data_IF_546444433895
#
_entry.id   IF_546444433895
#
_cell.length_a   1.000
_cell.length_b   1.000
_cell.length_c   1.000
_cell.angle_alpha   90.00
_cell.angle_beta   90.00
_cell.angle_gamma   90.00
#
_symmetry.space_group_name_H-M   'P 1'
#
loop_
_entity.id
_entity.type
_entity.pdbx_description
1 polymer ?
#
# COMPACT_ATOMS: atom_id res chain seq x y z
N UNK A 1 -13.01 33.06 21.01
CA UNK A 1 -11.85 32.04 20.06
C UNK A 1 -12.97 31.85 19.40
N UNK A 2 -12.62 31.45 17.71
CA UNK A 2 -13.27 30.78 16.89
C UNK A 2 -12.02 29.67 16.72
N UNK A 3 -13.36 28.36 16.62
CA UNK A 3 -12.84 27.63 15.84
C UNK A 3 -12.82 27.60 14.68
N UNK A 4 -11.05 27.44 13.85
CA UNK A 4 -11.59 27.38 12.29
C UNK A 4 -10.92 26.13 12.12
N UNK A 5 -11.37 25.73 10.93
CA UNK A 5 -10.84 24.29 10.06
C UNK A 5 -9.73 24.35 9.12
N UNK A 6 -8.56 24.12 8.64
CA UNK A 6 -7.92 24.41 7.43
C UNK A 6 -8.10 23.20 6.67
N UNK A 7 -7.92 23.03 5.69
CA UNK A 7 -7.94 22.36 4.05
C UNK A 7 -7.61 22.38 3.16
N UNK A 8 -6.92 21.11 2.70
CA UNK A 8 -6.47 21.31 0.99
C UNK A 8 -8.10 20.39 0.67
N UNK A 9 -7.52 20.73 -0.91
CA UNK A 9 -8.33 19.76 -1.96
C UNK A 9 -8.27 18.07 -1.80
N UNK A 10 -8.01 17.33 -0.94
CA UNK A 10 -8.14 16.37 -0.80
C UNK A 10 -7.70 15.65 0.56
N UNK A 11 -7.80 16.56 1.71
CA UNK A 11 -8.02 16.27 3.53
C UNK A 11 -7.90 17.69 3.76
N UNK A 12 -8.39 17.67 5.11
CA UNK A 12 -8.35 18.48 6.60
C UNK A 12 -7.18 18.28 7.06
N UNK A 13 -6.51 19.73 6.61
CA UNK A 13 -5.08 19.87 7.70
C UNK A 13 -5.26 19.57 8.60
N UNK A 14 -5.90 20.82 9.54
CA UNK A 14 -5.79 21.35 10.78
C UNK A 14 -7.00 21.96 11.51
N UNK A 15 -7.32 21.78 12.81
CA UNK A 15 -7.99 22.73 13.62
C UNK A 15 -7.39 23.94 14.50
N UNK A 16 -8.17 24.76 14.46
CA UNK A 16 -7.03 26.12 15.09
C UNK A 16 -8.03 26.51 16.35
N UNK A 17 -7.98 26.95 17.87
CA UNK A 17 -8.82 27.70 18.26
C UNK A 17 -8.23 28.98 18.38
N UNK A 18 -8.56 29.66 17.49
CA UNK A 18 -7.71 31.23 17.38
C UNK A 18 -8.77 32.46 17.78
N UNK A 19 -8.24 33.71 18.34
CA UNK A 19 -9.00 34.81 19.12
C UNK A 19 -9.53 35.28 17.39
N UNK A 20 -10.37 36.33 17.79
CA UNK A 20 -11.18 37.18 16.78
C UNK A 20 -10.24 38.03 16.37
N UNK A 21 -9.44 38.58 17.14
CA UNK A 21 -8.64 39.42 16.66
C UNK A 21 -7.02 39.04 16.25
N UNK A 22 -7.27 37.79 15.94
CA UNK A 22 -5.53 37.31 15.39
C UNK A 22 -5.59 37.36 13.84
N UNK A 23 -4.25 37.74 13.70
CA UNK A 23 -4.11 37.92 12.15
C UNK A 23 -3.93 36.87 11.51
N UNK A 24 -4.30 36.80 10.05
CA UNK A 24 -4.13 35.96 9.25
C UNK A 24 -2.68 35.59 8.98
N UNK A 25 -1.87 36.52 9.03
CA UNK A 25 -0.43 36.02 9.00
C UNK A 25 -0.47 34.79 10.50
N UNK A 26 -0.55 34.81 11.64
CA UNK A 26 -0.23 34.26 12.36
C UNK A 26 -0.63 32.53 11.84
N UNK A 27 -1.73 32.78 11.87
CA UNK A 27 -2.44 31.06 11.00
C UNK A 27 -1.36 30.73 9.60
N UNK A 28 -0.74 31.49 8.93
CA UNK A 28 -0.34 31.47 7.66
C UNK A 28 1.02 30.56 8.51
N UNK A 29 1.85 31.37 9.47
CA UNK A 29 3.12 31.11 10.18
C UNK A 29 3.06 29.33 10.92
N UNK A 30 1.56 28.90 11.50
CA UNK A 30 0.83 27.88 11.89
C UNK A 30 1.64 26.84 11.13
N UNK A 31 0.07 27.26 9.86
CA UNK A 31 0.45 26.58 8.64
C UNK A 31 2.08 25.74 7.71
N UNK A 32 3.20 27.16 7.80
CA UNK A 32 3.92 26.68 7.15
C UNK A 32 4.93 25.71 8.32
N UNK A 33 5.08 26.26 9.79
CA UNK A 33 6.20 25.52 10.30
C UNK A 33 5.52 23.87 10.78
N UNK A 34 4.04 24.00 10.86
CA UNK A 34 3.92 22.65 11.83
C UNK A 34 3.18 21.64 10.89
N UNK A 35 3.30 22.18 9.56
CA UNK A 35 2.64 20.98 8.54
C UNK A 35 3.13 21.26 7.57
N UNK A 36 4.90 22.03 7.20
CA UNK A 36 5.36 21.80 6.20
C UNK A 36 5.33 21.93 5.14
N UNK A 37 4.07 23.53 5.00
CA UNK A 37 3.49 23.66 3.39
C UNK A 37 3.74 25.16 3.28
N UNK A 38 4.46 25.12 2.24
CA UNK A 38 5.17 26.22 1.63
C UNK A 38 4.33 27.39 1.05
N UNK A 39 3.85 28.60 2.00
CA UNK A 39 3.10 29.36 2.00
C UNK A 39 3.55 30.21 0.49
N UNK A 40 5.06 30.24 0.21
CA UNK A 40 5.14 31.34 -0.98
C UNK A 40 4.24 30.79 -2.25
N UNK A 41 4.16 29.39 -2.46
CA UNK A 41 3.83 28.77 -2.97
C UNK A 41 1.98 28.48 -2.93
N UNK A 42 1.45 28.54 -2.11
CA UNK A 42 -0.02 28.03 -1.66
C UNK A 42 -0.32 29.43 -1.10
N UNK A 43 -1.80 29.70 -1.13
CA UNK A 43 -2.23 30.91 -0.25
C UNK A 43 -3.87 30.45 -0.05
N UNK A 44 -3.76 31.04 1.43
CA UNK A 44 -5.34 30.56 2.16
C UNK A 44 -6.36 31.53 1.64
N UNK A 45 -7.46 30.42 1.37
CA UNK A 45 -8.25 31.37 0.97
C UNK A 45 -10.04 31.30 1.65
N UNK A 46 -10.68 31.80 1.81
CA UNK A 46 -11.78 31.86 2.48
C UNK A 46 -13.18 32.68 1.57
N UNK A 47 -14.29 31.59 1.35
CA UNK A 47 -15.67 31.59 0.62
C UNK A 47 -14.55 32.08 -1.08
N UNK A 48 -13.36 30.90 -1.11
CA UNK A 48 -13.08 31.43 -2.35
C UNK A 48 -12.07 32.67 -3.15
N UNK A 49 -12.59 33.92 -2.31
CA UNK A 49 -10.98 34.20 -2.18
C UNK A 49 -9.79 34.44 -1.56
N UNK A 50 -8.74 35.08 -2.02
CA UNK A 50 -7.74 34.91 -1.30
C UNK A 50 -7.23 36.01 -0.13
N UNK A 51 -7.15 35.65 0.90
CA UNK A 51 -6.97 36.54 2.59
C UNK A 51 -5.43 37.00 2.42
N UNK A 52 -5.71 38.45 2.93
CA UNK A 52 -4.59 39.15 3.48
C UNK A 52 -4.20 38.78 4.66
N UNK A 53 -3.17 38.66 4.29
CA UNK A 53 -1.94 38.64 5.49
C UNK A 53 -2.11 39.42 6.79
N UNK A 54 -2.45 40.50 6.56
CA UNK A 54 -2.74 42.05 7.33
C UNK A 54 -4.54 41.56 7.76
N UNK A 55 -4.99 41.56 7.51
CA UNK A 55 -6.14 41.37 7.52
C UNK A 55 -6.95 40.17 9.40
N UNK A 56 -7.59 40.49 10.08
CA UNK A 56 -7.90 39.89 11.17
C UNK A 56 -9.30 38.89 11.03
N UNK A 57 -9.44 37.64 11.92
CA UNK A 57 -10.49 36.67 11.80
C UNK A 57 -11.41 37.81 11.57
N UNK A 58 -12.24 38.95 12.60
CA UNK A 58 -12.94 39.79 12.56
C UNK A 58 -13.04 40.41 11.60
N UNK A 59 -12.39 41.02 10.61
CA UNK A 59 -12.33 41.13 10.01
C UNK A 59 -12.98 41.33 8.57
N UNK A 60 -12.61 40.17 8.09
CA UNK A 60 -12.93 38.95 7.26
C UNK A 60 -14.57 37.87 7.90
N UNK A 61 -15.03 38.24 8.88
CA UNK A 61 -16.16 37.80 9.07
C UNK A 61 -16.10 36.59 9.19
N UNK A 62 -14.88 35.56 9.47
CA UNK A 62 -15.02 34.00 9.98
C UNK A 62 -15.32 34.04 11.15
N UNK A 63 -16.38 32.98 11.06
CA UNK A 63 -17.33 32.42 12.32
C UNK A 63 -16.92 30.89 12.62
N UNK A 64 -17.60 30.63 13.91
CA UNK A 64 -17.20 29.28 14.48
C UNK A 64 -17.22 28.55 13.49
N UNK A 65 -16.77 27.37 13.53
CA UNK A 65 -16.77 26.15 12.27
C UNK A 65 -16.23 26.75 10.64
N UNK A 66 -16.07 27.80 10.63
CA UNK A 66 -15.58 28.23 9.49
C UNK A 66 -14.25 27.06 8.60
N UNK A 67 -14.85 27.08 7.24
CA UNK A 67 -13.46 26.49 6.91
C UNK A 67 -12.82 27.61 5.59
N UNK A 68 -11.00 27.27 6.19
CA UNK A 68 -10.19 27.98 5.00
C UNK A 68 -9.94 26.84 4.37
N UNK A 69 -9.55 27.04 3.19
CA UNK A 69 -9.00 26.11 2.29
C UNK A 69 -7.20 26.95 2.06
N UNK A 70 -6.28 25.63 1.98
CA UNK A 70 -5.06 26.40 1.21
C UNK A 70 -4.78 25.97 -0.29
N UNK A 71 -4.92 26.26 -1.20
CA UNK A 71 -4.75 25.94 -2.52
C UNK A 71 -3.69 26.64 -3.01
N UNK A 72 -3.05 26.08 -4.24
CA UNK A 72 -1.91 26.80 -4.81
C UNK A 72 -2.15 27.91 -5.40
N UNK A 73 -1.22 28.69 -5.18
CA UNK A 73 -1.17 30.36 -5.57
C UNK A 73 -1.66 30.11 -7.38
N UNK A 74 -2.97 30.55 -8.07
CA UNK A 74 -2.73 30.59 -9.74
C UNK A 74 -1.63 31.20 -10.13
N UNK A 75 -0.88 32.14 -9.40
CA UNK A 75 0.81 32.46 -10.08
C UNK A 75 1.85 31.93 -9.68
N UNK A 76 1.89 30.76 -9.14
CA UNK A 76 2.74 29.50 -9.09
C UNK A 76 2.97 28.54 -9.63
N UNK A 77 1.54 28.12 -10.08
CA UNK A 77 1.34 27.05 -10.94
C UNK A 77 1.44 27.92 -12.31
N UNK A 78 0.95 28.91 -12.76
CA UNK A 78 1.78 29.55 -13.37
C UNK A 78 2.86 30.17 -13.66
N UNK A 79 3.78 30.54 -12.96
CA UNK A 79 5.07 30.47 -12.64
C UNK A 79 6.08 29.15 -12.80
N UNK A 80 5.69 28.42 -12.14
CA UNK A 80 6.82 26.69 -12.28
C UNK A 80 6.12 26.34 -13.52
N UNK A 81 4.95 26.27 -14.38
CA UNK A 81 4.34 26.25 -15.79
C UNK A 81 4.76 27.36 -16.22
N UNK A 82 4.51 28.17 -16.20
CA UNK A 82 5.26 29.24 -17.24
C UNK A 82 7.17 29.21 -17.42
N UNK A 83 7.78 29.07 -16.41
CA UNK A 83 9.42 29.02 -16.93
C UNK A 83 9.66 28.09 -17.30
N UNK A 84 8.65 27.04 -18.01
CA UNK A 84 9.13 25.62 -18.65
C UNK A 84 8.14 25.39 -19.95
N UNK A 85 6.68 26.08 -19.13
CA UNK A 85 5.69 26.66 -20.75
C UNK A 85 6.19 27.42 -21.15
N UNK A 86 6.82 28.82 -20.75
CA UNK A 86 7.13 29.94 -21.27
C UNK A 86 8.45 29.93 -22.78
N UNK A 87 9.05 28.90 -22.04
CA UNK A 87 10.40 28.29 -23.10
C UNK A 87 9.86 27.36 -23.92
N UNK A 88 8.81 26.57 -23.77
CA UNK A 88 8.43 25.33 -24.39
C UNK A 88 6.85 25.99 -25.68
N UNK A 89 6.48 27.17 -25.06
CA UNK A 89 5.56 27.91 -26.03
C UNK A 89 6.10 28.80 -26.86
N UNK A 90 7.29 29.44 -26.50
CA UNK A 90 8.48 30.07 -26.99
C UNK A 90 9.25 29.58 -28.43
N UNK A 91 9.44 27.97 -28.02
CA UNK A 91 9.89 27.38 -29.04
C UNK A 91 9.09 26.94 -29.71
N UNK A 92 7.79 26.78 -29.54
CA UNK A 92 6.69 26.63 -30.65
C UNK A 92 6.40 27.54 -31.24
N UNK A 93 6.49 28.78 -30.54
CA UNK A 93 6.14 30.19 -31.23
C UNK A 93 7.07 30.08 -32.44
N UNK A 94 8.61 30.13 -31.93
CA UNK A 94 9.71 30.50 -32.86
C UNK A 94 9.57 29.29 -34.11
N UNK A 95 8.90 28.44 -34.34
CA UNK A 95 8.83 27.60 -35.03
C UNK A 95 7.88 27.47 -35.75
N UNK A 96 6.88 28.22 -35.54
CA UNK A 96 5.73 28.90 -36.65
C UNK A 96 5.66 29.99 -37.03
N UNK A 97 5.79 30.38 -38.47
CA UNK A 97 6.38 31.40 -38.49
C UNK A 97 4.78 32.36 -39.17
N UNK A 98 3.43 31.54 -39.05
CA UNK A 98 2.32 32.02 -39.50
C UNK A 98 1.21 32.69 -38.22
N UNK A 99 1.74 33.04 -37.41
CA UNK A 99 0.87 33.68 -36.25
C UNK A 99 1.24 34.98 -35.65
N UNK A 100 0.51 36.09 -36.63
CA UNK A 100 0.91 37.27 -35.98
C UNK A 100 0.50 38.08 -34.71
N UNK A 101 1.42 38.56 -34.13
CA UNK A 101 0.85 39.44 -33.40
C UNK A 101 0.38 38.85 -31.76
N UNK A 102 0.64 37.92 -31.10
CA UNK A 102 0.08 38.02 -29.51
C UNK A 102 1.19 38.63 -28.47
N UNK A 103 1.94 39.60 -29.00
CA UNK A 103 3.20 40.11 -28.60
C UNK A 103 3.07 40.85 -27.42
N UNK A 104 1.78 41.08 -26.96
CA UNK A 104 1.74 42.10 -25.79
C UNK A 104 0.17 41.85 -25.01
N UNK A 105 0.40 40.70 -24.06
CA UNK A 105 -0.39 40.64 -22.82
C UNK A 105 -0.14 40.23 -21.75
N UNK A 106 0.23 41.30 -21.09
CA UNK A 106 0.67 41.40 -20.20
C UNK A 106 0.45 42.83 -19.39
N UNK A 107 -0.24 42.23 -18.33
CA UNK A 107 -0.78 43.29 -17.30
C UNK A 107 -2.33 44.12 -17.25
N UNK A 108 -3.21 43.10 -17.36
CA UNK A 108 -4.19 43.55 -16.90
C UNK A 108 -5.32 42.62 -16.86
N UNK A 109 -5.68 41.51 -15.93
CA UNK A 109 -6.54 40.34 -15.85
C UNK A 109 -7.79 40.39 -15.39
N UNK A 110 -8.99 40.97 -15.85
CA UNK A 110 -10.23 40.80 -15.04
C UNK A 110 -10.87 39.29 -15.32
N UNK A 111 -11.42 38.90 -15.10
CA UNK A 111 -12.21 37.64 -15.18
C UNK A 111 -13.00 37.43 -16.12
N UNK A 112 -13.31 38.46 -16.51
CA UNK A 112 -14.35 38.65 -17.91
C UNK A 112 -13.39 38.38 -19.47
N UNK A 113 -12.21 38.80 -19.32
CA UNK A 113 -11.28 38.50 -20.13
C UNK A 113 -10.93 37.34 -20.06
N UNK A 114 -10.83 36.79 -18.77
CA UNK A 114 -10.47 35.30 -19.27
C UNK A 114 -11.14 34.21 -20.00
N UNK A 115 -12.42 34.42 -19.64
CA UNK A 115 -13.72 33.70 -20.67
C UNK A 115 -13.33 34.31 -21.71
N UNK A 116 -13.13 35.49 -22.57
CA UNK A 116 -13.20 35.67 -23.77
C UNK A 116 -11.64 35.11 -24.01
N UNK A 117 -10.89 34.88 -23.94
CA UNK A 117 -9.17 34.37 -24.23
C UNK A 117 -9.06 33.02 -24.31
N UNK A 118 -10.28 32.13 -23.46
CA UNK A 118 -10.97 30.94 -23.68
C UNK A 118 -11.25 30.38 -24.51
N UNK A 119 -12.06 31.09 -25.16
CA UNK A 119 -13.23 30.85 -26.04
C UNK A 119 -12.63 31.14 -27.56
N UNK A 120 -11.37 31.72 -27.42
CA UNK A 120 -10.73 31.94 -28.52
C UNK A 120 -10.17 30.57 -29.53
N UNK A 121 -10.68 30.91 -30.78
CA UNK A 121 -10.20 29.32 -31.40
C UNK A 121 -8.71 29.39 -31.35
N UNK A 122 -8.03 30.55 -31.67
CA UNK A 122 -6.42 30.30 -32.32
C UNK A 122 -5.63 29.73 -30.65
N UNK A 123 -6.59 30.50 -29.45
CA UNK A 123 -5.56 30.34 -27.81
C UNK A 123 -6.08 28.89 -27.57
N UNK A 124 -7.59 28.07 -27.99
CA UNK A 124 -8.13 26.61 -28.29
C UNK A 124 -7.12 25.89 -28.73
N UNK A 125 -6.33 26.23 -30.33
CA UNK A 125 -5.68 25.36 -31.13
C UNK A 125 -4.45 25.06 -30.34
N UNK A 126 -4.02 25.84 -29.91
CA UNK A 126 -2.37 26.01 -29.32
C UNK A 126 -2.19 25.53 -28.01
N UNK A 127 -3.65 25.62 -27.29
CA UNK A 127 -3.87 24.81 -25.87
C UNK A 127 -3.51 23.47 -26.19
N UNK A 128 -4.55 23.03 -26.92
CA UNK A 128 -4.66 21.51 -27.52
C UNK A 128 -3.26 20.78 -27.98
N UNK A 129 -2.57 21.71 -29.12
CA UNK A 129 -1.12 21.31 -29.42
C UNK A 129 -0.47 20.83 -28.15
N UNK A 130 -0.08 22.45 -27.44
CA UNK A 130 0.72 22.20 -25.85
C UNK A 130 0.07 20.82 -24.88
N UNK A 131 -0.90 20.17 -25.06
CA UNK A 131 -1.45 19.23 -24.34
C UNK A 131 -0.69 17.82 -25.62
N UNK A 132 -0.63 17.62 -26.89
CA UNK A 132 -0.31 16.80 -27.29
C UNK A 132 1.30 16.64 -27.19
N UNK A 133 1.99 18.11 -26.79
CA UNK A 133 3.43 17.80 -26.71
C UNK A 133 3.78 16.92 -25.11
N UNK A 134 3.05 17.84 -23.77
CA UNK A 134 3.05 17.24 -22.68
C UNK A 134 2.60 15.73 -22.95
N UNK A 135 1.88 15.06 -23.24
CA UNK A 135 1.46 13.49 -23.72
C UNK A 135 2.70 13.02 -24.60
N UNK A 136 3.03 13.49 -25.36
CA UNK A 136 4.29 12.51 -25.90
C UNK A 136 5.51 12.47 -25.10
N UNK A 137 5.89 13.78 -24.35
CA UNK A 137 7.07 13.71 -23.40
C UNK A 137 6.92 12.77 -22.21
N UNK A 138 5.66 12.90 -21.80
CA UNK A 138 5.08 11.77 -20.63
C UNK A 138 5.32 10.22 -21.74
N UNK A 139 4.83 10.14 -22.39
CA UNK A 139 4.77 8.70 -23.14
C UNK A 139 6.16 8.11 -23.53
N UNK A 140 7.13 9.06 -23.63
CA UNK A 140 8.89 9.05 -23.96
C UNK A 140 9.56 8.63 -22.16
N UNK A 141 9.10 9.78 -21.62
CA UNK A 141 10.30 9.17 -20.37
C UNK A 141 9.48 8.25 -19.69
N UNK A 142 8.33 7.61 -19.39
CA UNK A 142 7.48 6.25 -19.38
C UNK A 142 8.12 5.25 -19.68
N UNK A 143 8.14 5.48 -21.19
CA UNK A 143 8.14 4.74 -22.01
C UNK A 143 10.11 3.84 -21.69
N UNK A 144 10.87 4.57 -20.77
CA UNK A 144 12.39 4.82 -20.56
C UNK A 144 12.48 4.43 -19.55
N UNK A 145 11.42 4.91 -18.21
CA UNK A 145 11.58 3.80 -17.04
C UNK A 145 10.83 2.42 -17.16
N UNK A 146 10.18 2.34 -17.87
CA UNK A 146 9.51 0.62 -18.08
C UNK A 146 10.81 -0.01 -18.44
N UNK A 147 11.55 0.25 -19.14
CA UNK A 147 12.75 -0.33 -19.91
C UNK A 147 13.74 -0.48 -19.16
N UNK A 148 13.81 0.58 -17.93
CA UNK A 148 14.60 -0.03 -16.63
C UNK A 148 14.31 -0.74 -15.86
N UNK A 149 13.24 -1.01 -15.81
CA UNK A 149 12.52 -2.01 -14.95
C UNK A 149 12.99 -3.65 -15.20
N UNK A 150 13.45 -4.05 -16.28
CA UNK A 150 14.22 -5.38 -16.26
C UNK A 150 15.10 -5.92 -15.84
N UNK A 151 15.70 -4.76 -15.13
CA UNK A 151 17.34 -5.09 -14.37
C UNK A 151 16.48 -5.41 -12.50
N UNK A 152 15.19 -5.12 -12.45
CA UNK A 152 14.28 -5.64 -11.27
C UNK A 152 13.50 -6.55 -11.59
N UNK A 153 14.27 -7.96 -10.92
CA UNK A 153 13.14 -9.53 -11.09
C UNK A 153 11.79 -9.69 -10.07
N UNK A 154 12.19 -8.69 -9.12
CA UNK A 154 11.34 -8.87 -8.41
C UNK A 154 9.72 -8.21 -9.24
N UNK A 155 9.67 -7.02 -9.44
CA UNK A 155 9.20 -5.87 -10.10
C UNK A 155 8.81 -7.18 -11.54
N UNK A 156 9.51 -7.73 -12.45
CA UNK A 156 8.99 -8.23 -13.46
C UNK A 156 8.82 -8.97 -13.24
N UNK A 157 8.76 -10.27 -12.45
CA UNK A 157 8.04 -11.30 -11.48
C UNK A 157 6.19 -10.91 -11.61
N UNK A 158 6.06 -9.70 -11.22
CA UNK A 158 4.74 -9.12 -10.62
C UNK A 158 3.92 -8.75 -11.76
N UNK A 159 4.85 -8.02 -12.96
CA UNK A 159 4.43 -7.89 -13.97
C UNK A 159 3.96 -8.66 -14.68
N UNK A 160 4.83 -9.78 -15.02
CA UNK A 160 4.53 -10.87 -15.60
C UNK A 160 3.05 -11.49 -15.41
N UNK A 161 2.36 -11.37 -13.91
CA UNK A 161 1.38 -12.36 -13.52
C UNK A 161 0.03 -11.19 -14.08
N UNK A 162 0.46 -9.70 -14.03
CA UNK A 162 -0.48 -8.79 -14.23
C UNK A 162 -0.90 -8.43 -15.73
N UNK A 163 0.10 -8.09 -16.10
CA UNK A 163 0.12 -7.89 -17.76
C UNK A 163 1.68 -8.50 -18.71
N UNK A 164 0.70 -9.65 -19.12
CA UNK A 164 2.00 -10.03 -20.15
C UNK A 164 2.42 -9.29 -21.32
N UNK A 165 1.46 -8.97 -21.72
CA UNK A 165 2.06 -8.03 -23.15
C UNK A 165 3.01 -6.50 -22.86
N UNK A 166 2.73 -6.34 -21.41
CA UNK A 166 3.77 -5.44 -21.30
C UNK A 166 4.87 -5.31 -20.71
N UNK A 167 4.97 -7.26 -19.89
CA UNK A 167 6.18 -8.09 -19.56
C UNK A 167 7.06 -8.34 -20.84
N UNK A 168 6.62 -8.35 -22.20
CA UNK A 168 6.99 -9.41 -23.14
C UNK A 168 7.87 -8.28 -23.88
N UNK A 169 7.03 -6.94 -24.06
CA UNK A 169 7.20 -5.72 -24.66
C UNK A 169 8.53 -4.79 -23.88
N UNK A 170 8.87 -5.41 -22.66
CA UNK A 170 9.95 -4.77 -21.62
C UNK A 170 10.82 -5.93 -21.81
N UNK A 171 10.89 -7.59 -22.04
CA UNK A 171 11.72 -8.32 -22.06
C UNK A 171 12.23 -8.24 -23.21
N UNK A 172 11.72 -7.98 -24.39
CA UNK A 172 11.88 -8.21 -26.12
C UNK A 172 13.10 -6.92 -26.38
N UNK A 173 12.75 -5.68 -25.25
CA UNK A 173 12.90 -4.72 -25.50
C UNK A 173 12.44 -3.46 -26.59
N UNK A 174 11.60 -3.90 -27.23
CA UNK A 174 10.96 -3.40 -28.41
C UNK A 174 10.50 -1.74 -27.78
N UNK A 175 11.21 -0.60 -27.71
CA UNK A 175 10.77 0.73 -27.42
C UNK A 175 9.32 1.29 -28.55
N UNK A 176 9.02 0.47 -29.36
CA UNK A 176 7.65 1.10 -29.86
C UNK A 176 6.80 0.21 -29.39
N UNK A 177 6.80 -1.41 -28.91
CA UNK A 177 5.72 -1.63 -28.41
C UNK A 177 5.11 -1.08 -27.06
N UNK A 178 6.45 -0.76 -26.16
CA UNK A 178 6.09 -0.12 -25.03
C UNK A 178 5.58 0.65 -25.07
N UNK A 179 6.07 2.12 -25.74
CA UNK A 179 5.34 3.19 -26.16
C UNK A 179 3.93 3.24 -26.52
N UNK A 180 3.47 2.23 -27.59
CA UNK A 180 2.34 2.07 -27.73
C UNK A 180 1.23 1.45 -26.75
N UNK A 181 1.57 0.29 -25.96
CA UNK A 181 1.05 0.10 -24.52
C UNK A 181 1.23 0.86 -23.37
N UNK A 182 1.58 1.83 -23.20
CA UNK A 182 1.47 3.01 -22.59
C UNK A 182 1.00 4.43 -22.70
N UNK A 183 0.99 4.57 -24.33
CA UNK A 183 -0.10 5.56 -24.64
C UNK A 183 -1.34 4.72 -24.96
N UNK A 184 -1.86 3.58 -25.24
CA UNK A 184 -3.10 3.33 -25.10
C UNK A 184 -3.75 2.98 -23.58
N UNK A 185 -3.15 3.02 -22.12
CA UNK A 185 -3.04 2.90 -21.15
C UNK A 185 -3.73 4.53 -20.79
N UNK A 186 -2.31 5.27 -21.32
CA UNK A 186 -2.85 7.14 -21.00
C UNK A 186 -3.83 7.27 -21.45
N UNK A 187 -4.74 6.50 -22.88
CA UNK A 187 -6.12 7.29 -23.48
C UNK A 187 -7.28 6.29 -22.60
N UNK A 188 -6.55 5.11 -21.93
CA UNK A 188 -7.76 4.59 -21.26
C UNK A 188 -7.88 5.28 -19.85
N UNK A 189 -6.91 5.25 -19.16
CA UNK A 189 -7.02 6.65 -18.07
C UNK A 189 -7.40 7.71 -18.22
N UNK A 190 -7.44 8.31 -19.06
CA UNK A 190 -7.84 9.90 -19.50
C UNK A 190 -9.02 9.90 -19.67
N UNK A 191 -9.59 8.75 -20.77
CA UNK A 191 -10.99 8.43 -20.70
C UNK A 191 -11.96 8.17 -19.50
N UNK A 192 -11.25 7.09 -18.68
CA UNK A 192 -12.09 6.92 -17.21
C UNK A 192 -11.99 8.24 -16.42
N UNK A 193 -10.71 9.07 -16.48
CA UNK A 193 -11.22 10.32 -15.18
C UNK A 193 -11.91 10.81 -15.73
N UNK A 194 -11.74 11.89 -17.41
CA UNK A 194 -13.30 12.29 -18.08
C UNK A 194 -14.91 12.17 -17.50
N UNK A 195 -14.72 10.47 -17.94
CA UNK A 195 -15.92 9.78 -17.03
C UNK A 195 -16.56 10.28 -15.93
N UNK A 196 -15.61 10.13 -14.96
CA UNK A 196 -15.51 10.13 -13.30
C UNK A 196 -16.12 11.54 -13.08
N UNK A 197 -15.37 12.60 -13.93
CA UNK A 197 -15.62 13.88 -13.82
C UNK A 197 -16.98 13.95 -13.79
N UNK A 198 -17.83 14.06 -15.35
CA UNK A 198 -18.57 13.96 -15.54
C UNK A 198 -19.63 13.66 -14.68
N UNK A 199 -19.79 12.41 -13.97
CA UNK A 199 -20.52 11.78 -13.48
C UNK A 199 -20.56 12.63 -11.63
N UNK A 200 -19.22 13.07 -11.25
CA UNK A 200 -19.45 14.09 -10.24
C UNK A 200 -20.12 15.10 -10.43
N UNK A 201 -19.87 15.92 -11.64
CA UNK A 201 -20.13 17.16 -12.08
C UNK A 201 -21.94 16.76 -12.00
N UNK A 202 -22.66 15.80 -12.22
CA UNK A 202 -23.80 15.62 -12.42
C UNK A 202 -23.94 14.65 -11.34
N UNK A 203 -23.55 14.54 -10.62
CA UNK A 203 -23.95 14.52 -8.87
C UNK A 203 -24.29 15.53 -8.54
N UNK A 204 -23.70 16.58 -8.69
CA UNK A 204 -23.35 17.70 -7.95
C UNK A 204 -24.39 18.93 -8.28
N UNK A 205 -24.58 18.41 -9.89
CA UNK A 205 -25.79 19.06 -10.21
C UNK A 205 -27.58 18.58 -9.70
N UNK A 206 -27.54 17.29 -9.72
CA UNK A 206 -28.37 16.69 -9.17
C UNK A 206 -28.31 15.64 -8.46
N UNK A 207 -28.24 16.33 -7.02
CA UNK A 207 -28.22 14.87 -5.46
C UNK A 207 -29.34 13.93 -5.27
N UNK A 208 -30.43 15.06 -6.06
CA UNK A 208 -31.54 13.57 -5.55
C UNK A 208 -31.71 13.17 -6.88
N UNK A 209 -30.73 12.50 -7.86
CA UNK A 209 -31.10 11.76 -8.64
C UNK A 209 -30.90 10.64 -8.16
N UNK A 210 -31.54 9.49 -8.72
CA UNK A 210 -31.30 7.71 -7.91
C UNK A 210 -29.55 7.55 -8.85
N UNK A 211 -29.09 7.65 -9.75
CA UNK A 211 -27.83 7.45 -10.48
C UNK A 211 -26.97 8.21 -9.61
N UNK A 212 -27.00 9.65 -9.16
CA UNK A 212 -26.71 10.30 -8.53
C UNK A 212 -26.43 10.01 -7.03
N UNK A 213 -27.32 9.86 -6.61
CA UNK A 213 -26.94 8.96 -4.99
C UNK A 213 -26.43 7.40 -5.14
N UNK A 214 -26.30 6.90 -6.06
CA UNK A 214 -26.13 5.87 -6.06
C UNK A 214 -24.30 6.11 -6.17
N UNK A 215 -23.71 6.85 -7.51
CA UNK A 215 -22.26 7.18 -7.17
C UNK A 215 -21.81 7.50 -5.85
N UNK A 216 -22.75 8.90 -4.97
CA UNK A 216 -22.15 9.56 -4.22
C UNK A 216 -21.92 8.40 -2.74
N UNK A 217 -23.19 7.57 -2.78
CA UNK A 217 -22.94 6.48 -2.13
C UNK A 217 -21.86 5.40 -1.94
N UNK A 218 -21.20 4.91 -3.62
CA UNK A 218 -20.05 4.47 -3.63
C UNK A 218 -19.11 4.60 -3.24
N UNK A 219 -19.04 6.15 -3.65
CA UNK A 219 -17.47 7.02 -3.40
C UNK A 219 -17.35 7.25 -1.93
N UNK A 220 -18.57 7.62 -1.01
CA UNK A 220 -18.60 7.62 0.64
C UNK A 220 -18.13 6.28 0.58
N UNK A 221 -18.73 5.15 0.51
CA UNK A 221 -18.39 3.72 0.62
C UNK A 221 -16.67 3.28 0.45
N UNK A 222 -16.37 3.61 -0.79
CA UNK A 222 -14.83 3.44 -1.30
C UNK A 222 -13.90 3.99 -0.18
N UNK A 223 -14.36 5.72 0.05
CA UNK A 223 -13.21 6.31 0.70
C UNK A 223 -13.55 5.91 2.75
N UNK A 224 -14.23 5.11 2.79
CA UNK A 224 -14.49 4.71 4.25
C UNK A 224 -13.75 3.45 4.26
N UNK A 225 -13.63 2.60 3.35
CA UNK A 225 -12.88 1.18 3.20
C UNK A 225 -11.36 1.69 3.03
N UNK A 226 -10.96 3.03 2.13
CA UNK A 226 -9.46 3.22 2.10
C UNK A 226 -8.86 4.36 3.51
N UNK A 227 -9.96 4.59 3.65
CA UNK A 227 -9.83 5.37 5.38
C UNK A 227 -9.40 4.24 6.45
N UNK A 228 -10.38 3.27 6.81
CA UNK A 228 -9.86 2.19 7.22
C UNK A 228 -8.82 1.36 7.26
N UNK A 229 -8.49 1.48 5.76
CA UNK A 229 -7.27 0.44 5.50
C UNK A 229 -5.92 1.59 6.03
N UNK A 230 -5.91 2.63 5.83
CA UNK A 230 -4.96 3.72 6.22
C UNK A 230 -4.43 3.72 7.30
N UNK A 231 -5.67 4.32 8.16
CA UNK A 231 -6.05 4.06 9.51
C UNK A 231 -5.22 2.61 10.18
N UNK A 232 -5.11 1.09 9.58
CA UNK A 232 -4.89 -0.21 9.71
C UNK A 232 -3.37 0.16 9.43
N UNK A 233 -3.14 0.28 8.05
CA UNK A 233 -1.19 0.82 7.71
C UNK A 233 -0.62 1.50 9.41
N UNK A 234 -1.47 2.72 9.43
CA UNK A 234 -0.40 3.43 10.73
C UNK A 234 -0.42 2.64 11.63
N UNK A 235 -1.71 2.35 12.40
CA UNK A 235 -1.97 1.91 13.58
C UNK A 235 -1.16 0.30 13.82
N UNK A 236 -1.68 -0.31 13.05
CA UNK A 236 -1.71 -1.92 13.00
C UNK A 236 -0.59 -2.68 11.73
N UNK A 237 0.49 -1.85 11.55
CA UNK A 237 1.34 -2.46 10.43
C UNK A 237 1.72 -3.89 10.90
N UNK A 238 2.07 -4.61 11.60
CA UNK A 238 1.83 -6.11 11.76
C UNK A 238 0.57 -6.71 10.91
N UNK A 239 -0.88 -6.16 11.17
CA UNK A 239 -1.51 -6.81 10.30
C UNK A 239 -1.05 -6.90 8.97
N UNK A 240 -0.48 -6.40 8.54
CA UNK A 240 0.00 -6.33 6.83
C UNK A 240 1.24 -6.86 6.56
N UNK A 241 1.83 -7.48 7.85
CA UNK A 241 3.34 -7.92 7.87
C UNK A 241 2.89 -9.51 8.07
N UNK A 242 3.86 -10.21 7.20
CA UNK A 242 4.18 -11.75 7.49
C UNK A 242 4.59 -12.54 8.84
N UNK A 243 3.37 -13.01 9.27
CA UNK A 243 4.08 -13.95 10.84
C UNK A 243 4.46 -14.88 10.76
N UNK A 244 5.46 -15.26 11.09
CA UNK A 244 6.39 -16.27 11.12
C UNK A 244 6.32 -17.48 12.03
N UNK A 245 5.90 -18.49 12.09
CA UNK A 245 5.24 -19.28 12.72
C UNK A 245 6.43 -19.96 13.26
N UNK A 246 6.46 -20.55 15.08
CA UNK A 246 7.34 -21.06 15.54
C UNK A 246 7.91 -22.28 16.09
N UNK A 247 8.95 -22.49 15.31
CA UNK A 247 9.78 -23.28 15.64
C UNK A 247 10.68 -23.33 16.17
N UNK A 248 11.44 -24.59 16.92
CA UNK A 248 12.07 -25.36 17.80
C UNK A 248 13.01 -25.60 17.83
N UNK A 249 14.66 -26.09 17.42
CA UNK A 249 15.31 -26.98 17.21
C UNK A 249 15.36 -28.06 18.75
N UNK A 250 14.88 -29.32 18.37
CA UNK A 250 15.30 -30.37 18.63
C UNK A 250 15.38 -31.12 18.44
N UNK A 251 16.73 -31.94 18.82
CA UNK A 251 17.28 -33.13 18.97
C UNK A 251 17.08 -34.93 19.21
N UNK A 252 16.92 -35.58 17.85
CA UNK A 252 16.73 -36.83 18.51
C UNK A 252 17.25 -37.69 18.09
N UNK A 253 17.55 -38.77 18.75
CA UNK A 253 18.52 -39.74 18.53
C UNK A 253 20.05 -39.38 17.41
N UNK A 254 20.95 -38.33 18.04
CA UNK A 254 21.56 -37.13 17.09
C UNK A 254 20.66 -36.68 16.27
N UNK A 255 19.47 -36.65 15.46
CA UNK A 255 19.20 -35.82 14.59
C UNK A 255 18.20 -34.89 14.71
N UNK A 256 18.94 -33.69 14.07
CA UNK A 256 17.91 -32.33 14.78
C UNK A 256 17.39 -32.10 13.63
N UNK A 257 16.12 -32.25 14.51
CA UNK A 257 14.58 -31.43 13.46
C UNK A 257 14.14 -30.15 14.36
N UNK A 258 13.54 -29.61 13.63
CA UNK A 258 12.83 -28.36 13.62
C UNK A 258 11.41 -28.65 14.11
N UNK A 259 10.78 -28.56 15.50
CA UNK A 259 9.65 -28.42 15.74
C UNK A 259 9.10 -27.24 15.70
N UNK A 260 7.62 -27.57 15.16
CA UNK A 260 6.41 -26.35 15.29
C UNK A 260 5.79 -26.44 16.42
N UNK A 261 5.77 -25.55 17.13
CA UNK A 261 5.11 -25.22 18.13
C UNK A 261 3.49 -24.87 17.95
N UNK A 262 2.66 -25.66 18.10
CA UNK A 262 1.49 -25.54 18.00
C UNK A 262 0.37 -25.64 19.64
N UNK A 263 0.03 -24.72 20.03
CA UNK A 263 -1.03 -25.01 21.41
C UNK A 263 -2.59 -24.89 20.48
N UNK A 264 -2.49 -24.86 19.45
CA UNK A 264 -4.19 -25.59 18.75
C UNK A 264 -4.12 -26.87 18.46
N UNK A 265 -2.79 -27.27 18.15
CA UNK A 265 -2.89 -28.81 18.21
C UNK A 265 -3.25 -29.92 19.72
N UNK A 266 -3.96 -30.42 20.21
CA UNK A 266 -4.42 -30.94 20.66
C UNK A 266 -3.20 -32.39 20.83
N UNK A 267 -2.57 -32.78 20.38
CA UNK A 267 -1.65 -34.04 20.51
C UNK A 267 -0.55 -33.76 19.45
N UNK A 268 0.88 -33.89 20.20
CA UNK A 268 1.95 -34.03 19.35
C UNK A 268 2.19 -35.36 18.20
N UNK A 269 3.10 -34.59 17.28
CA UNK A 269 2.69 -35.50 16.15
C UNK A 269 3.83 -35.22 15.71
N UNK A 270 4.04 -36.16 14.65
CA UNK A 270 5.75 -36.52 13.97
C UNK A 270 5.16 -37.63 12.55
N UNK A 271 5.78 -36.73 11.87
CA UNK A 271 5.69 -37.76 10.47
C UNK A 271 6.33 -38.80 10.15
N UNK A 272 6.16 -39.69 9.41
CA UNK A 272 6.86 -41.01 9.35
C UNK A 272 8.20 -40.98 8.68
N UNK A 273 8.20 -40.02 8.12
CA UNK A 273 9.65 -39.95 7.16
C UNK A 273 10.75 -39.34 8.03
N UNK A 274 9.55 -38.27 9.21
CA UNK A 274 10.88 -37.80 10.31
C UNK A 274 10.86 -38.87 11.34
N UNK A 275 10.30 -39.74 12.03
CA UNK A 275 10.50 -40.27 12.71
C UNK A 275 12.00 -41.96 12.02
N UNK A 276 11.31 -41.94 10.90
CA UNK A 276 12.57 -42.83 9.66
C UNK A 276 14.27 -42.15 10.40
N UNK A 277 13.89 -41.23 9.67
CA UNK A 277 15.11 -39.64 9.89
C UNK A 277 15.93 -40.24 11.35
N UNK A 278 15.08 -39.80 12.18
CA UNK A 278 15.44 -39.90 13.51
C UNK A 278 15.94 -41.27 14.01
N UNK A 279 15.73 -42.72 13.45
CA UNK A 279 15.84 -44.00 13.30
C UNK A 279 14.97 -44.36 14.73
N UNK A 280 13.86 -43.86 15.19
CA UNK A 280 13.07 -44.17 16.29
C UNK A 280 11.20 -44.87 15.78
N UNK A 281 11.29 -45.34 14.56
CA UNK A 281 10.44 -45.95 13.92
C UNK A 281 10.40 -47.39 14.81
N UNK A 282 11.24 -47.65 15.30
CA UNK A 282 11.22 -49.36 15.94
C UNK A 282 10.30 -48.93 17.48
N UNK A 283 10.04 -48.08 18.13
CA UNK A 283 9.53 -47.65 19.10
C UNK A 283 8.04 -47.68 18.84
N UNK A 284 7.36 -47.60 17.74
CA UNK A 284 6.37 -47.42 17.22
C UNK A 284 4.99 -48.99 17.58
N UNK A 285 4.35 -48.25 18.61
CA UNK A 285 3.60 -49.57 18.36
C UNK A 285 2.18 -49.20 17.66
N UNK A 286 1.61 -50.36 16.59
CA UNK A 286 1.17 -50.27 15.81
C UNK A 286 -0.96 -50.59 16.18
N UNK A 287 -0.57 -50.90 17.61
CA UNK A 287 -2.02 -51.35 17.73
C UNK A 287 -3.04 -49.70 18.24
N UNK A 288 -2.04 -48.85 18.44
CA UNK A 288 -2.55 -47.22 18.33
C UNK A 288 -2.64 -46.30 17.39
N UNK A 289 -3.39 -47.06 16.46
CA UNK A 289 -3.90 -46.48 14.84
C UNK A 289 -5.21 -45.75 15.24
N UNK A 290 -5.51 -45.17 13.98
CA UNK A 290 -6.34 -44.57 13.91
C UNK A 290 -6.56 -43.40 13.03
N UNK A 291 -7.63 -42.51 13.06
CA UNK A 291 -7.89 -41.45 12.13
C UNK A 291 -7.54 -39.88 13.27
N UNK A 292 -6.79 -38.73 12.29
CA UNK A 292 -6.46 -38.02 13.70
C UNK A 292 -7.11 -36.90 12.59
N UNK A 293 -8.16 -36.35 13.51
CA UNK A 293 -9.61 -35.57 12.75
C UNK A 293 -8.98 -34.22 13.23
N UNK A 294 -8.38 -33.53 12.40
CA UNK A 294 -8.24 -31.94 12.70
C UNK A 294 -8.42 -31.12 11.00
N UNK A 295 -7.90 -30.09 10.72
CA UNK A 295 -7.81 -29.88 9.16
C UNK A 295 -7.36 -30.75 8.12
N UNK A 296 -8.51 -31.76 7.85
CA UNK A 296 -8.07 -33.07 7.16
C UNK A 296 -8.37 -34.26 8.01
N UNK A 297 -8.37 -35.04 7.24
CA UNK A 297 -8.54 -36.83 7.52
C UNK A 297 -7.14 -37.37 7.13
N UNK A 298 -6.10 -37.77 8.47
CA UNK A 298 -4.89 -38.08 8.21
C UNK A 298 -4.73 -39.47 9.02
N UNK A 299 -4.36 -40.76 8.38
CA UNK A 299 -4.00 -41.91 9.28
C UNK A 299 -2.81 -41.81 10.16
N UNK A 300 -3.17 -42.44 11.14
CA UNK A 300 -2.39 -42.31 12.34
C UNK A 300 -1.67 -43.96 12.15
N UNK A 301 -0.34 -44.22 11.92
CA UNK A 301 0.08 -44.96 12.16
C UNK A 301 0.44 -46.33 13.36
N UNK A 302 0.36 -45.23 13.91
CA UNK A 302 0.78 -46.04 15.71
C UNK A 302 1.22 -45.06 16.60
N UNK A 303 1.74 -45.01 17.50
CA UNK A 303 2.01 -43.98 19.26
C UNK A 303 3.25 -44.61 19.68
N UNK A 304 3.97 -43.57 19.46
CA UNK A 304 5.37 -43.68 20.70
C UNK A 304 5.39 -43.22 21.96
N UNK A 305 5.42 -44.43 22.66
CA UNK A 305 4.88 -44.15 24.12
C UNK A 305 5.74 -43.23 25.13
N UNK A 306 6.81 -43.74 24.77
CA UNK A 306 7.88 -42.64 25.51
C UNK A 306 9.12 -42.67 24.50
N UNK A 307 9.95 -41.53 24.28
CA UNK A 307 11.27 -41.14 23.97
C UNK A 307 11.65 -39.96 24.72
N UNK A 308 12.98 -40.16 24.67
CA UNK A 308 13.40 -38.97 25.27
C UNK A 308 14.20 -38.46 24.02
N UNK A 309 13.89 -36.41 23.79
CA UNK A 309 14.19 -35.75 23.09
C UNK A 309 15.13 -34.43 23.89
N UNK A 310 15.77 -34.07 22.86
CA UNK A 310 16.89 -33.25 23.53
C UNK A 310 16.24 -31.69 22.99
N UNK A 311 16.27 -30.98 24.32
CA UNK A 311 15.63 -29.55 23.93
C UNK A 311 16.62 -28.46 24.20
N UNK A 312 17.55 -27.75 23.86
CA UNK A 312 18.22 -27.04 24.11
C UNK A 312 19.70 -28.01 25.39
N UNK A 313 19.58 -28.26 26.53
CA UNK A 313 20.59 -28.46 27.12
C UNK A 313 20.11 -30.03 27.80
N UNK A 314 18.81 -30.10 27.84
CA UNK A 314 18.44 -31.09 28.53
C UNK A 314 17.23 -31.71 27.78
N UNK A 315 17.06 -33.39 28.86
CA UNK A 315 15.94 -34.25 27.88
C UNK A 315 14.75 -34.04 28.44
N UNK A 316 14.30 -34.50 27.70
CA UNK A 316 12.69 -34.34 28.01
C UNK A 316 11.70 -35.58 27.03
N UNK A 317 10.98 -36.12 28.07
CA UNK A 317 10.31 -37.37 27.77
C UNK A 317 8.86 -37.13 27.25
N UNK A 318 9.31 -37.57 26.20
CA UNK A 318 7.68 -37.29 25.17
C UNK A 318 6.87 -38.50 24.69
N UNK A 319 5.57 -38.27 24.51
CA UNK A 319 5.36 -39.61 23.72
C UNK A 319 4.09 -38.54 22.04
N UNK A 320 4.84 -39.72 21.36
CA UNK A 320 4.83 -38.92 19.98
C UNK A 320 3.82 -39.69 19.45
N UNK A 321 2.87 -39.34 18.89
CA UNK A 321 1.70 -40.47 17.46
C UNK A 321 2.18 -39.47 15.90
N UNK A 322 2.59 -41.00 15.23
CA UNK A 322 2.79 -41.37 14.19
C UNK A 322 1.97 -41.19 13.15
N UNK A 323 2.22 -40.26 11.86
CA UNK A 323 1.42 -40.42 10.73
C UNK A 323 2.24 -40.15 9.08
N UNK A 324 1.23 -41.05 8.62
CA UNK A 324 1.54 -41.35 7.29
C UNK A 324 2.48 -40.00 6.27
N UNK A 325 1.44 -39.05 5.99
CA UNK A 325 1.66 -38.10 5.12
C UNK A 325 1.11 -36.78 5.64
N UNK A 326 2.67 -36.21 6.15
CA UNK A 326 1.99 -34.52 6.50
C UNK A 326 3.38 -34.06 6.76
N UNK A 327 3.19 -32.79 5.94
CA UNK A 327 4.22 -31.80 5.48
C UNK A 327 5.43 -31.34 6.50
N UNK A 328 4.36 -31.09 8.21
CA UNK A 328 5.58 -31.18 8.73
C UNK A 328 6.22 -31.88 9.66
N UNK A 329 7.44 -32.01 9.70
CA UNK A 329 7.85 -33.09 10.27
C UNK A 329 7.73 -33.73 12.14
N UNK A 330 7.50 -32.66 12.65
CA UNK A 330 7.12 -32.72 14.37
C UNK A 330 6.01 -31.44 14.61
N UNK A 331 5.36 -31.96 15.34
CA UNK A 331 4.14 -30.56 15.90
C UNK A 331 4.52 -31.31 16.86
N UNK A 332 5.24 -30.10 18.36
CA UNK A 332 5.11 -29.72 19.40
C UNK A 332 3.91 -29.34 20.10
N UNK A 333 2.76 -30.55 20.44
CA UNK A 333 1.36 -29.82 20.94
C UNK A 333 1.26 -29.13 21.77
N UNK A 334 -0.23 -29.06 22.31
CA UNK A 334 -0.57 -28.64 23.73
C UNK A 334 -0.25 -29.70 24.76
N UNK A 335 -0.12 -31.31 24.50
CA UNK A 335 -0.23 -32.10 25.35
C UNK A 335 1.30 -32.72 26.04
N UNK A 336 2.44 -31.98 25.18
CA UNK A 336 3.81 -31.48 25.73
C UNK A 336 3.88 -30.54 26.39
N UNK A 337 3.20 -29.17 25.54
CA UNK A 337 3.26 -28.04 26.21
C UNK A 337 2.85 -27.94 27.73
N UNK A 338 2.02 -28.59 28.26
CA UNK A 338 1.10 -28.56 29.28
C UNK A 338 2.35 -29.91 29.95
N UNK A 339 2.39 -30.62 29.50
CA UNK A 339 3.39 -31.69 30.26
C UNK A 339 4.51 -31.23 31.31
N UNK A 340 5.11 -30.46 30.29
CA UNK A 340 6.41 -29.80 30.79
C UNK A 340 6.31 -28.40 31.26
N UNK A 341 5.64 -28.06 31.47
CA UNK A 341 4.98 -26.78 31.99
C UNK A 341 5.42 -25.43 30.74
N UNK A 342 5.76 -25.49 29.52
CA UNK A 342 6.54 -24.19 28.64
C UNK A 342 5.64 -23.04 28.82
N UNK A 343 6.27 -22.16 28.60
CA UNK A 343 5.99 -20.77 28.78
C UNK A 343 6.41 -20.57 27.35
N UNK A 344 5.74 -20.33 26.20
CA UNK A 344 5.43 -19.12 25.48
C UNK A 344 5.72 -17.85 25.35
N UNK A 345 7.08 -17.35 25.52
CA UNK A 345 7.41 -15.76 25.53
C UNK A 345 7.44 -15.38 24.31
N UNK A 346 6.93 -14.67 24.13
CA UNK A 346 7.02 -13.83 22.25
C UNK A 346 7.91 -12.20 22.70
N UNK A 347 7.95 -11.75 23.93
CA UNK A 347 8.43 -10.58 24.42
C UNK A 347 9.99 -10.99 24.58
N UNK A 348 10.24 -12.42 24.42
CA UNK A 348 12.25 -13.08 24.83
C UNK A 348 11.87 -13.64 22.99
N UNK A 349 10.81 -13.36 22.23
CA UNK A 349 10.97 -14.57 21.48
C UNK A 349 11.57 -16.17 21.58
N UNK A 350 11.37 -16.82 22.60
CA UNK A 350 11.43 -17.93 23.07
C UNK A 350 10.29 -18.84 23.79
N UNK A 351 10.64 -19.94 23.94
CA UNK A 351 9.96 -21.24 24.39
C UNK A 351 10.93 -21.86 25.51
N UNK A 352 9.88 -21.29 26.76
CA UNK A 352 10.62 -21.29 27.90
C UNK A 352 10.32 -23.04 28.93
N UNK A 353 11.10 -23.40 29.11
CA UNK A 353 10.66 -24.93 29.46
C UNK A 353 11.81 -25.25 31.04
N UNK A 354 11.23 -24.99 32.26
CA UNK A 354 11.59 -24.85 33.70
C UNK A 354 12.30 -23.47 33.19
N UNK A 355 14.14 -23.56 33.69
CA UNK A 355 14.77 -22.94 33.57
C UNK A 355 15.96 -22.82 32.37
N UNK A 356 15.06 -23.71 31.02
CA UNK A 356 16.05 -23.73 29.59
C UNK A 356 15.03 -22.71 29.06
N UNK A 357 16.01 -21.65 28.60
CA UNK A 357 15.14 -21.11 27.48
C UNK A 357 15.54 -21.54 25.73
N UNK A 358 15.11 -21.74 25.17
CA UNK A 358 14.86 -21.96 23.69
C UNK A 358 14.19 -21.21 22.70
N UNK A 359 15.66 -20.53 21.88
CA UNK A 359 14.86 -19.02 21.11
C UNK A 359 14.37 -20.12 20.44
N UNK A 360 13.35 -18.79 19.26
CA UNK A 360 12.52 -19.73 18.07
C UNK A 360 13.48 -19.63 17.05
N UNK A 361 13.16 -20.06 16.20
CA UNK A 361 13.85 -20.11 15.26
C UNK A 361 13.71 -18.24 14.59
N UNK A 362 15.11 -18.26 12.86
CA UNK A 362 14.37 -16.89 12.58
C UNK A 362 13.93 -16.79 11.60
N UNK A 363 13.58 -16.50 11.02
CA UNK A 363 12.74 -15.65 9.93
C UNK A 363 13.23 -16.60 8.66
N UNK A 364 14.44 -16.59 8.37
CA UNK A 364 15.54 -17.14 7.02
C UNK A 364 15.03 -18.75 7.39
N UNK A 365 15.65 -19.17 8.70
CA UNK A 365 15.58 -20.47 9.06
C UNK A 365 14.38 -21.09 8.49
N UNK A 366 12.99 -20.41 9.18
CA UNK A 366 11.66 -20.57 8.96
C UNK A 366 11.32 -20.66 7.26
N UNK A 367 11.46 -19.97 6.60
CA UNK A 367 11.02 -19.71 5.11
C UNK A 367 11.62 -20.93 4.67
N UNK A 368 13.50 -21.53 4.90
CA UNK A 368 13.51 -22.60 4.26
C UNK A 368 12.77 -24.09 4.20
N UNK A 369 12.19 -24.42 5.22
CA UNK A 369 11.31 -25.17 5.97
C UNK A 369 10.29 -25.16 5.36
N UNK A 370 9.12 -23.67 5.13
CA UNK A 370 8.04 -23.33 4.33
C UNK A 370 8.02 -23.41 2.79
N UNK A 371 9.31 -23.39 2.33
CA UNK A 371 9.17 -23.57 0.80
C UNK A 371 9.87 -25.02 0.50
N UNK A 372 9.93 -25.67 1.72
CA UNK A 372 9.87 -27.00 1.20
C UNK A 372 8.51 -28.25 1.39
N UNK A 373 7.50 -27.16 1.98
CA UNK A 373 6.12 -27.60 2.46
C UNK A 373 4.99 -27.12 1.80
N UNK A 374 5.44 -26.13 0.28
CA UNK A 374 4.62 -24.95 -0.19
C UNK A 374 4.54 -25.30 -1.83
N UNK A 375 4.45 -25.82 -2.14
CA UNK A 375 3.85 -25.93 -3.71
C UNK A 375 2.92 -25.24 -3.91
N UNK A 376 3.39 -23.94 -3.84
CA UNK A 376 2.21 -22.77 -4.52
C UNK A 376 1.80 -22.98 -5.57
N UNK A 377 0.73 -24.00 -6.06
CA UNK A 377 0.19 -23.96 -7.30
C UNK A 377 -0.03 -22.77 -7.52
N UNK A 378 0.46 -22.33 -8.63
CA UNK A 378 -0.31 -20.83 -8.91
C UNK A 378 -0.68 -20.94 -10.45
N UNK A 379 -1.85 -21.79 -10.02
CA UNK A 379 -3.23 -22.79 -11.29
C UNK A 379 -4.40 -22.81 -10.67
N UNK A 380 -4.94 -22.13 -9.46
CA UNK A 380 -6.17 -22.71 -9.52
C UNK A 380 -6.83 -20.94 -9.56
N UNK A 381 -7.08 -21.08 -10.63
CA UNK A 381 -7.82 -19.87 -11.57
C UNK A 381 -9.47 -19.26 -10.38
N UNK A 382 -9.44 -18.44 -10.40
CA UNK A 382 -10.88 -17.54 -10.26
C UNK A 382 -11.82 -17.61 -10.10
#
# INVERSE_FOLDING_TARGET
MVFITISDDNNIITSLDVHEDTEIWTIINIIENDFSLNMNINELTYNGNAVDKFDTIKKLNIKEGDLLFVRKKISADIMNDNVNNMSALNNILSTNNNIGNVGNLGNNLNNENVQNLLNNPAFKTLLDQFKVYQENEYIKKESEILLEMKNDKSKMAVLKLQDEPLYNAIFSQNLEEIKKIVKEKYETEKKEKEKEQQMYENALKNPLSEDSQKFIYENIYKNEINNNLALAQEHFPEAFGVVFMLYIPVEINKNTVHAFVDSGAQSSIMSKKCAQKCNILRLMDKRFTGIAKGVGTKTILGKIHMIDIKIGNYFYAVSLTIIEDYDIDFIFGLDLLKRHQCLIDFKQNALIIEDNKIPFLSEKDVISISTQSIDIDANNDL
#
